data_IF_443950248426
#
_entry.id   IF_443950248426
#
_cell.length_a   1.000
_cell.length_b   1.000
_cell.length_c   1.000
_cell.angle_alpha   90.00
_cell.angle_beta   90.00
_cell.angle_gamma   90.00
#
_symmetry.space_group_name_H-M   'P 1'
#
loop_
_entity.id
_entity.type
_entity.pdbx_description
1 polymer ?
#
# COMPACT_ATOMS: atom_id res chain seq x y z
N UNK A 1 -9.01 -37.37 41.20
CA UNK A 1 -10.21 -36.83 40.67
C UNK A 1 -9.67 -35.09 40.19
N UNK A 2 -8.64 -34.29 41.32
CA UNK A 2 -8.65 -32.58 41.13
C UNK A 2 -7.81 -32.91 40.29
N UNK A 3 -6.62 -33.83 39.43
CA UNK A 3 -4.92 -33.67 38.56
C UNK A 3 -5.98 -33.79 37.14
N UNK A 4 -7.19 -34.36 37.15
CA UNK A 4 -7.21 -34.03 35.68
C UNK A 4 -8.04 -32.39 35.03
N UNK A 5 -8.33 -32.04 36.02
CA UNK A 5 -9.26 -30.80 36.21
C UNK A 5 -8.10 -29.67 36.08
N UNK A 6 -6.83 -30.06 37.09
CA UNK A 6 -5.57 -28.95 37.23
C UNK A 6 -4.90 -29.04 35.59
N UNK A 7 -5.11 -30.10 35.00
CA UNK A 7 -4.76 -30.42 33.46
C UNK A 7 -4.98 -29.98 32.44
N UNK A 8 -6.51 -29.66 32.77
CA UNK A 8 -7.68 -29.22 31.76
C UNK A 8 -7.22 -27.88 31.79
N UNK A 9 -7.64 -27.48 32.82
CA UNK A 9 -7.34 -25.81 33.26
C UNK A 9 -5.99 -24.94 32.61
N UNK A 10 -4.84 -26.01 32.85
CA UNK A 10 -3.32 -25.24 32.80
C UNK A 10 -3.03 -25.35 31.38
N UNK A 11 -3.88 -26.56 30.34
CA UNK A 11 -3.98 -26.58 28.91
C UNK A 11 -4.58 -25.38 28.33
N UNK A 12 -5.93 -25.43 29.24
CA UNK A 12 -6.45 -24.21 28.53
C UNK A 12 -6.30 -23.04 28.67
N UNK A 13 -5.16 -22.28 30.10
CA UNK A 13 -4.36 -21.34 30.57
C UNK A 13 -3.10 -20.95 28.93
N UNK A 14 -2.88 -22.18 29.01
CA UNK A 14 -1.38 -21.85 27.96
C UNK A 14 -2.54 -21.96 26.31
N UNK A 15 -3.57 -22.44 26.36
CA UNK A 15 -3.77 -22.27 25.34
C UNK A 15 -4.31 -20.56 24.64
N UNK A 16 -5.24 -20.20 25.88
CA UNK A 16 -5.79 -18.39 25.61
C UNK A 16 -4.04 -18.14 25.38
N UNK A 17 -3.06 -17.86 26.52
CA UNK A 17 -1.87 -17.64 26.58
C UNK A 17 -1.36 -17.36 24.79
N UNK A 18 -0.75 -18.77 24.81
CA UNK A 18 -0.90 -18.85 23.01
C UNK A 18 -1.87 -17.92 21.96
N UNK A 19 -3.26 -17.77 21.89
CA UNK A 19 -3.70 -17.22 21.15
C UNK A 19 -3.71 -15.55 21.67
N UNK A 20 -3.31 -15.04 22.69
CA UNK A 20 -3.30 -13.76 22.80
C UNK A 20 -1.89 -13.20 22.38
N UNK A 21 -1.00 -14.16 22.28
CA UNK A 21 0.19 -13.66 21.90
C UNK A 21 0.40 -13.82 20.10
N UNK A 22 -0.96 -14.45 19.62
CA UNK A 22 -0.84 -14.53 18.25
C UNK A 22 -1.34 -12.70 17.11
N UNK A 23 -1.89 -12.44 18.16
CA UNK A 23 -2.07 -11.15 18.10
C UNK A 23 -1.14 -10.01 18.19
N UNK A 24 -0.42 -10.15 18.80
CA UNK A 24 0.84 -8.97 18.85
C UNK A 24 1.91 -9.19 17.61
N UNK A 25 1.80 -9.69 16.58
CA UNK A 25 2.37 -9.99 15.45
C UNK A 25 2.81 -8.68 15.13
N UNK A 26 3.49 -7.80 15.77
CA UNK A 26 3.80 -5.91 15.26
C UNK A 26 4.42 -5.88 13.65
N UNK A 27 3.13 -6.25 13.11
CA UNK A 27 3.23 -5.49 11.73
C UNK A 27 2.67 -4.19 11.78
N UNK A 28 2.88 -3.96 12.87
CA UNK A 28 2.64 -1.90 12.75
C UNK A 28 2.95 -1.71 11.24
N UNK A 29 1.98 -1.13 10.69
CA UNK A 29 2.15 -0.49 9.59
C UNK A 29 3.24 0.52 9.48
N UNK A 30 4.21 0.53 9.16
CA UNK A 30 5.58 1.67 9.97
C UNK A 30 5.14 2.30 8.71
N UNK A 31 4.27 3.89 9.53
CA UNK A 31 3.87 5.16 8.18
C UNK A 31 5.08 5.87 7.90
N UNK A 32 5.70 5.75 9.28
CA UNK A 32 6.92 6.62 8.82
C UNK A 32 7.92 6.20 8.21
N UNK A 33 8.17 4.77 7.92
CA UNK A 33 9.02 3.89 6.68
C UNK A 33 8.44 4.84 5.15
N UNK A 34 6.76 4.52 5.32
CA UNK A 34 6.31 4.81 3.83
C UNK A 34 6.07 5.97 3.47
N UNK A 35 6.14 7.05 4.31
CA UNK A 35 6.28 8.41 3.93
C UNK A 35 7.85 8.59 3.76
N UNK A 36 9.01 8.06 3.97
CA UNK A 36 10.42 7.98 3.48
C UNK A 36 10.87 7.31 2.50
N UNK A 37 10.03 5.87 2.03
CA UNK A 37 10.37 5.59 1.23
C UNK A 37 10.06 6.17 -0.24
N UNK A 38 11.67 5.73 -1.47
CA UNK A 38 11.87 6.32 -2.46
C UNK A 38 12.21 5.38 -3.02
N UNK A 39 11.97 4.79 -4.67
CA UNK A 39 12.67 3.98 -5.15
C UNK A 39 12.67 4.44 -6.32
N UNK A 40 13.95 3.87 -7.41
CA UNK A 40 14.04 3.80 -9.06
C UNK A 40 13.03 3.44 -9.91
N UNK A 41 12.72 3.71 -11.16
CA UNK A 41 11.50 3.74 -11.60
C UNK A 41 12.04 1.24 -11.78
N UNK A 42 13.64 1.22 -12.11
CA UNK A 42 13.82 -0.18 -11.96
C UNK A 42 12.95 -0.98 -10.94
N UNK A 43 13.04 -0.32 -9.45
CA UNK A 43 12.44 -1.45 -8.35
C UNK A 43 11.12 -0.98 -8.86
N UNK A 44 10.64 0.07 -8.90
CA UNK A 44 9.02 0.19 -8.94
C UNK A 44 8.14 -0.63 -10.30
N UNK A 45 8.95 -1.22 -11.21
CA UNK A 45 8.84 -2.02 -12.36
C UNK A 45 8.65 -3.35 -11.67
N UNK A 46 9.05 -4.07 -10.88
CA UNK A 46 9.75 -5.36 -10.27
C UNK A 46 8.54 -5.31 -8.95
N UNK A 47 8.20 -4.01 -8.56
CA UNK A 47 7.37 -4.14 -7.22
C UNK A 47 5.98 -3.96 -7.81
N UNK A 48 5.91 -3.90 -9.09
CA UNK A 48 4.26 -3.41 -9.61
C UNK A 48 4.18 -4.47 -10.72
N UNK A 49 4.73 -4.58 -11.14
CA UNK A 49 4.75 -5.60 -12.94
C UNK A 49 4.64 -4.94 -14.09
N UNK A 50 4.98 -3.74 -13.71
CA UNK A 50 4.33 -2.56 -15.10
C UNK A 50 5.75 -2.51 -15.48
N UNK A 51 6.01 -2.40 -16.45
CA UNK A 51 6.86 -2.36 -17.31
C UNK A 51 7.39 -0.75 -17.44
N UNK A 52 8.78 -0.21 -17.19
CA UNK A 52 9.32 0.65 -17.31
C UNK A 52 8.60 1.77 -18.44
N UNK A 53 8.89 1.00 -19.76
CA UNK A 53 8.09 1.97 -20.91
C UNK A 53 7.15 2.76 -20.45
N UNK A 54 5.85 1.92 -20.01
CA UNK A 54 4.60 2.30 -19.49
C UNK A 54 4.75 3.14 -18.39
N UNK A 55 5.14 2.84 -17.31
CA UNK A 55 5.33 4.48 -16.04
C UNK A 55 6.11 5.14 -16.88
N UNK A 56 6.94 4.92 -17.72
CA UNK A 56 7.14 6.39 -18.50
C UNK A 56 6.19 7.41 -19.07
N UNK A 57 5.30 6.66 -19.60
CA UNK A 57 4.39 7.35 -20.64
C UNK A 57 3.61 7.17 -19.74
N UNK A 58 2.82 6.81 -18.33
CA UNK A 58 1.95 7.40 -17.34
C UNK A 58 2.47 8.93 -17.28
N UNK A 59 3.77 9.28 -16.68
CA UNK A 59 4.35 10.39 -16.22
C UNK A 59 4.16 11.14 -17.29
N UNK A 60 4.22 11.03 -18.68
CA UNK A 60 3.94 11.86 -20.05
C UNK A 60 2.88 12.22 -19.52
N UNK A 61 2.20 11.07 -19.56
CA UNK A 61 0.52 11.31 -19.53
C UNK A 61 0.02 13.13 -18.85
N UNK A 62 1.07 12.77 -17.32
CA UNK A 62 0.63 13.37 -16.35
C UNK A 62 -0.07 12.55 -15.39
N UNK A 63 -0.48 11.45 -15.83
CA UNK A 63 -0.86 10.42 -14.31
C UNK A 63 -0.44 9.88 -13.36
N UNK A 64 1.05 9.91 -13.10
CA UNK A 64 1.72 10.21 -12.20
C UNK A 64 2.97 11.08 -12.53
N UNK A 65 3.69 10.98 -11.37
CA UNK A 65 5.21 12.02 -11.39
C UNK A 65 6.22 11.45 -10.27
N UNK A 66 6.98 11.49 -10.89
CA UNK A 66 8.48 11.49 -10.22
C UNK A 66 9.05 12.50 -9.79
N UNK A 67 9.67 11.85 -8.12
CA UNK A 67 9.82 13.14 -7.30
C UNK A 67 11.83 13.43 -8.33
N UNK A 68 11.77 13.31 -9.15
CA UNK A 68 13.04 13.28 -9.86
C UNK A 68 12.71 14.98 -10.55
N UNK A 69 13.37 15.90 -10.65
CA UNK A 69 12.56 16.92 -11.08
C UNK A 69 13.71 17.61 -12.19
N UNK A 70 14.86 17.25 -12.75
CA UNK A 70 16.01 16.98 -13.52
C UNK A 70 15.64 16.28 -14.72
N UNK A 71 15.44 16.31 -15.92
CA UNK A 71 15.63 15.42 -17.29
C UNK A 71 16.90 15.03 -17.27
N UNK A 72 16.66 13.19 -17.61
CA UNK A 72 17.94 12.70 -17.50
C UNK A 72 18.58 11.95 -16.47
N UNK A 73 17.69 12.26 -15.31
CA UNK A 73 18.37 11.72 -14.06
C UNK A 73 17.32 10.34 -13.84
N UNK A 74 17.39 9.21 -13.10
CA UNK A 74 16.88 8.56 -12.86
C UNK A 74 15.68 8.54 -12.19
N UNK A 75 14.33 8.40 -12.58
CA UNK A 75 13.09 8.57 -12.13
C UNK A 75 13.07 7.75 -10.88
N UNK A 76 12.76 8.54 -10.04
CA UNK A 76 12.07 8.00 -8.26
C UNK A 76 10.90 8.61 -8.40
N UNK A 77 10.26 7.30 -7.36
CA UNK A 77 8.96 7.21 -6.65
C UNK A 77 8.45 7.10 -5.46
N UNK A 78 7.63 7.52 -4.83
CA UNK A 78 7.59 7.05 -3.25
C UNK A 78 6.11 6.32 -3.18
N UNK A 79 5.85 5.85 -1.94
CA UNK A 79 4.72 4.93 -1.78
C UNK A 79 3.27 5.28 -2.23
N UNK A 80 3.03 6.80 -2.40
CA UNK A 80 2.00 6.70 -2.84
C UNK A 80 1.92 6.96 -4.36
N UNK A 81 2.80 7.08 -5.10
CA UNK A 81 2.89 6.79 -6.90
C UNK A 81 2.54 5.71 -7.45
N UNK A 82 3.73 4.71 -5.82
CA UNK A 82 3.98 3.24 -6.56
C UNK A 82 1.97 2.85 -6.09
N UNK A 83 1.80 3.08 -5.03
CA UNK A 83 -0.09 2.17 -4.77
C UNK A 83 -0.76 3.46 -5.90
N UNK A 84 -0.91 4.67 -6.58
CA UNK A 84 -1.38 4.76 -7.54
C UNK A 84 -1.23 3.90 -8.63
N UNK A 85 -0.49 3.75 -8.89
CA UNK A 85 0.04 3.01 -10.04
C UNK A 85 -0.63 1.51 -10.02
N UNK A 86 -0.57 0.84 -8.66
CA UNK A 86 -1.24 -0.39 -8.44
C UNK A 86 -2.56 -0.36 -8.98
N UNK A 87 -3.35 0.89 -8.33
CA UNK A 87 -4.68 0.71 -8.59
C UNK A 87 -4.80 0.94 -9.74
N UNK A 88 -4.07 1.58 -10.75
CA UNK A 88 -4.51 2.15 -12.10
C UNK A 88 -4.49 0.53 -12.94
N UNK A 89 -3.25 -0.07 -12.69
CA UNK A 89 -3.11 -1.67 -13.29
C UNK A 89 -4.26 -2.41 -13.10
N UNK A 90 -4.79 -2.53 -11.36
CA UNK A 90 -5.91 -3.44 -11.49
C UNK A 90 -7.04 -2.99 -12.31
N UNK A 91 -7.32 -1.77 -12.29
CA UNK A 91 -8.52 -1.46 -13.52
C UNK A 91 -8.12 -1.45 -14.72
N UNK A 92 -7.04 -1.57 -15.09
CA UNK A 92 -6.72 -1.72 -16.67
C UNK A 92 -6.81 -3.72 -17.07
N UNK A 93 -6.38 -4.28 -15.85
CA UNK A 93 -6.67 -5.71 -15.83
C UNK A 93 -8.39 -5.79 -15.90
N UNK A 94 -8.92 -5.07 -15.18
CA UNK A 94 -10.36 -4.87 -15.40
C UNK A 94 -10.92 -4.58 -16.73
N UNK A 95 -10.28 -4.34 -17.61
CA UNK A 95 -10.61 -4.07 -18.99
C UNK A 95 -10.98 -2.46 -19.30
N UNK A 96 -10.41 -1.69 -18.42
CA UNK A 96 -11.01 -0.06 -18.21
C UNK A 96 -9.87 0.64 -18.95
N UNK A 97 -9.65 1.61 -19.69
CA UNK A 97 -8.49 2.28 -20.77
C UNK A 97 -7.86 3.10 -19.46
N UNK A 98 -6.74 3.17 -19.76
CA UNK A 98 -5.59 4.13 -18.94
C UNK A 98 -6.06 5.27 -18.25
N UNK A 99 -6.97 6.31 -19.07
CA UNK A 99 -6.90 7.46 -18.99
C UNK A 99 -8.94 7.03 -17.69
N UNK A 100 -9.49 6.43 -18.06
CA UNK A 100 -10.45 5.70 -17.37
C UNK A 100 -10.24 5.10 -15.54
N UNK A 101 -9.21 4.47 -16.01
CA UNK A 101 -8.40 4.03 -14.76
C UNK A 101 -7.76 5.21 -13.52
N UNK A 102 -7.17 6.30 -14.84
CA UNK A 102 -6.32 6.86 -14.06
C UNK A 102 -7.30 8.14 -13.35
N UNK A 103 -8.66 8.51 -13.91
CA UNK A 103 -9.69 9.60 -13.43
C UNK A 103 -10.28 9.00 -12.17
N UNK A 104 -10.77 7.31 -12.25
CA UNK A 104 -11.47 6.85 -10.89
C UNK A 104 -10.28 6.51 -9.74
N UNK A 105 -9.03 6.23 -10.12
CA UNK A 105 -8.25 6.21 -8.99
C UNK A 105 -8.46 8.10 -8.53
N UNK A 106 -7.98 8.90 -9.07
CA UNK A 106 -8.27 10.03 -8.83
C UNK A 106 -9.25 10.51 -8.11
N UNK A 107 -10.14 10.53 -8.23
CA UNK A 107 -11.35 10.51 -7.71
C UNK A 107 -11.97 9.62 -6.23
N UNK A 108 -11.28 8.74 -6.05
CA UNK A 108 -11.13 7.45 -5.05
C UNK A 108 -10.30 7.97 -3.84
N UNK A 109 -8.76 9.06 -4.55
CA UNK A 109 -7.91 9.15 -3.44
C UNK A 109 -8.67 10.69 -2.98
N UNK A 110 -9.29 11.64 -3.82
CA UNK A 110 -9.52 13.15 -3.45
C UNK A 110 -10.93 12.74 -2.18
N UNK A 111 -11.85 11.35 -2.56
CA UNK A 111 -12.79 11.66 -1.45
C UNK A 111 -12.23 10.89 -0.46
N UNK A 112 -11.39 9.91 -0.51
CA UNK A 112 -10.49 9.71 0.86
C UNK A 112 -9.89 10.63 1.77
N UNK A 113 -9.14 11.65 0.98
CA UNK A 113 -8.54 12.94 1.90
C UNK A 113 -9.81 14.07 2.27
N UNK A 114 -10.43 14.07 1.39
CA UNK A 114 -11.83 14.86 2.04
C UNK A 114 -12.72 14.32 3.18
N UNK A 115 -12.46 13.01 3.60
CA UNK A 115 -13.25 11.85 4.33
C UNK A 115 -12.61 12.03 5.51
N UNK A 116 -10.86 11.84 5.28
CA UNK A 116 -10.23 11.86 6.31
C UNK A 116 -9.87 12.87 6.95
N UNK A 117 -9.90 14.14 6.00
CA UNK A 117 -9.65 15.62 6.44
C UNK A 117 -11.34 16.50 7.67
N UNK A 118 -12.65 16.03 7.33
CA UNK A 118 -13.73 15.66 8.01
C UNK A 118 -13.33 15.15 9.37
N UNK A 119 -12.59 13.96 9.59
CA UNK A 119 -13.00 12.89 10.50
C UNK A 119 -11.32 14.16 11.35
N UNK A 120 -10.51 14.41 11.14
CA UNK A 120 -9.40 15.00 11.67
C UNK A 120 -9.68 16.62 12.20
N UNK A 121 -11.03 17.03 11.86
CA UNK A 121 -11.34 18.15 12.88
C UNK A 121 -12.59 17.98 13.54
N UNK A 122 -12.57 18.20 15.00
CA UNK A 122 -13.31 17.80 15.97
C UNK A 122 -14.19 18.72 15.64
#
# INVERSE_FOLDING_TARGET
MKDLYFIFTTLIVSYLQIMENKENKELSFDFDFLDKLVVGIGEVAQITGIPTRQIRYWEEKGIISSLTEEEGKNRRYNYENIKKMLLIKELMEEGYTLDASAEKVKKRMEMIEATLNKLRQP
#
